data_IF_531690923004
#
_entry.id   IF_531690923004
#
_cell.length_a   1.000
_cell.length_b   1.000
_cell.length_c   1.000
_cell.angle_alpha   90.00
_cell.angle_beta   90.00
_cell.angle_gamma   90.00
#
_symmetry.space_group_name_H-M   'P 1'
#
loop_
_entity.id
_entity.type
_entity.pdbx_description
1 polymer ?
#
# COMPACT_ATOMS: atom_id res chain seq x y z
N UNK A 1 -3.46 -17.04 14.56
CA UNK A 1 -2.29 -16.94 14.25
C UNK A 1 -2.10 -15.43 13.40
N UNK A 2 -1.28 -14.37 13.30
CA UNK A 2 -1.37 -13.48 13.02
C UNK A 2 -1.12 -13.41 11.47
N UNK A 3 -1.71 -12.55 10.84
CA UNK A 3 -1.76 -12.08 8.88
C UNK A 3 -1.01 -10.81 9.36
N UNK A 4 -0.47 -10.60 7.99
CA UNK A 4 0.33 -9.44 7.82
C UNK A 4 -0.23 -9.21 6.20
N UNK A 5 -0.84 -7.50 6.10
CA UNK A 5 -0.83 -7.27 4.72
C UNK A 5 -0.18 -6.16 4.55
N UNK A 6 0.58 -5.61 3.29
CA UNK A 6 1.74 -4.66 2.71
C UNK A 6 0.33 -4.28 1.60
N UNK A 7 0.24 -2.72 2.10
CA UNK A 7 -0.51 -2.03 1.14
C UNK A 7 -0.48 -1.52 -0.14
N UNK A 8 0.78 -1.93 -0.37
CA UNK A 8 1.29 -1.46 -1.98
C UNK A 8 2.71 -0.25 -1.77
N UNK A 9 3.04 0.45 -2.79
CA UNK A 9 3.89 1.92 -3.13
C UNK A 9 4.94 1.14 -2.02
N UNK A 10 5.92 -0.04 -2.15
CA UNK A 10 7.03 -0.62 -1.86
C UNK A 10 8.07 0.31 -2.47
N UNK A 11 8.64 0.86 -3.45
CA UNK A 11 9.13 1.55 -4.64
C UNK A 11 8.77 3.13 -4.31
N UNK A 12 9.78 4.00 -5.05
CA UNK A 12 10.18 5.06 -5.65
C UNK A 12 9.98 5.35 -4.36
N UNK A 13 10.84 7.11 -4.78
CA UNK A 13 11.02 8.05 -3.26
C UNK A 13 12.17 7.82 -2.40
N UNK A 14 12.15 6.73 -1.57
CA UNK A 14 12.85 5.84 -0.94
C UNK A 14 14.24 5.63 -1.77
N UNK A 15 15.54 5.47 -0.58
CA UNK A 15 16.69 5.02 -1.14
C UNK A 15 17.08 3.69 -1.62
N UNK A 16 16.42 2.48 -0.86
CA UNK A 16 16.21 1.21 -0.82
C UNK A 16 15.34 0.60 -1.34
N UNK A 17 15.00 1.51 -2.60
CA UNK A 17 13.23 0.70 -2.93
C UNK A 17 13.73 -0.97 -3.47
N UNK A 18 14.71 -1.06 -3.81
CA UNK A 18 14.71 -2.64 -4.58
C UNK A 18 14.81 -3.46 -3.29
N UNK A 19 15.64 -3.40 -2.15
CA UNK A 19 15.78 -4.17 -1.02
C UNK A 19 14.08 -4.40 -0.38
N UNK A 20 13.36 -3.21 -0.43
CA UNK A 20 12.21 -2.87 0.18
C UNK A 20 11.64 -4.54 -0.57
N UNK A 21 11.09 -4.02 -1.73
CA UNK A 21 10.16 -4.94 -2.82
C UNK A 21 10.92 -6.58 -2.41
N UNK A 22 12.24 -6.46 -2.58
CA UNK A 22 12.65 -7.96 -2.52
C UNK A 22 12.03 -8.40 -1.31
N UNK A 23 12.15 -7.92 -0.03
CA UNK A 23 11.91 -8.41 1.23
C UNK A 23 10.59 -8.49 1.31
N UNK A 24 9.59 -8.12 0.85
CA UNK A 24 8.07 -8.19 0.68
C UNK A 24 7.82 -8.91 0.15
N UNK A 25 8.43 -9.50 -1.00
CA UNK A 25 8.08 -10.69 -1.85
C UNK A 25 8.93 -11.95 -1.32
N UNK A 26 9.74 -11.83 -0.70
CA UNK A 26 10.71 -13.01 0.34
C UNK A 26 9.72 -13.55 1.73
N UNK A 27 9.13 -12.31 2.44
CA UNK A 27 8.49 -13.05 3.42
C UNK A 27 7.06 -12.98 2.37
N UNK A 28 6.18 -12.77 1.61
CA UNK A 28 5.32 -13.64 1.33
C UNK A 28 5.55 -15.20 0.52
N UNK A 29 6.92 -15.09 0.12
CA UNK A 29 7.06 -16.50 -0.56
C UNK A 29 7.12 -17.45 0.60
N UNK A 30 8.09 -17.00 1.59
CA UNK A 30 8.02 -17.78 2.83
C UNK A 30 7.32 -18.13 3.62
N UNK A 31 5.66 -17.58 3.83
CA UNK A 31 4.14 -17.28 4.13
C UNK A 31 3.31 -17.31 3.27
N UNK A 32 2.94 -17.55 2.48
CA UNK A 32 1.99 -17.60 1.62
C UNK A 32 0.52 -17.44 2.00
N UNK A 33 0.22 -17.73 3.21
CA UNK A 33 -0.70 -17.85 3.50
C UNK A 33 -0.93 -17.23 4.74
N UNK A 34 -0.09 -16.37 5.40
CA UNK A 34 -0.11 -15.53 6.07
C UNK A 34 0.35 -13.79 5.82
N UNK A 35 1.13 -13.59 4.78
CA UNK A 35 1.07 -12.84 4.24
C UNK A 35 0.96 -12.47 2.62
N UNK A 36 -0.04 -11.30 2.72
CA UNK A 36 -0.36 -10.30 1.74
C UNK A 36 0.18 -9.58 1.65
N UNK A 37 0.10 -9.00 0.33
CA UNK A 37 1.08 -7.80 -0.46
C UNK A 37 0.11 -7.58 -1.80
N UNK A 38 -0.42 -5.94 -1.50
CA UNK A 38 -1.55 -5.41 -2.57
C UNK A 38 -0.68 -4.83 -3.76
N UNK A 39 -0.72 -4.67 -4.73
CA UNK A 39 -0.53 -3.44 -5.23
C UNK A 39 -0.61 -2.49 -5.57
N UNK A 40 0.31 -1.44 -5.31
CA UNK A 40 0.25 0.30 -5.37
C UNK A 40 -0.07 0.90 -6.64
N UNK A 41 0.22 1.85 -6.76
CA UNK A 41 0.32 2.86 -8.09
C UNK A 41 1.40 2.62 -8.49
N UNK A 42 2.66 3.07 -7.60
CA UNK A 42 3.96 2.79 -7.85
C UNK A 42 4.65 1.29 -8.79
N UNK A 43 3.93 0.56 -8.22
CA UNK A 43 4.08 -0.79 -8.69
C UNK A 43 3.47 -0.83 -10.67
N UNK A 44 2.19 -0.59 -10.42
CA UNK A 44 1.61 -0.61 -11.77
C UNK A 44 2.04 0.26 -12.58
N UNK A 45 2.31 1.88 -12.59
CA UNK A 45 3.13 2.08 -13.00
C UNK A 45 4.46 1.33 -13.91
N UNK A 46 5.31 1.04 -13.01
CA UNK A 46 6.34 -0.46 -12.82
C UNK A 46 6.61 -1.02 -13.97
N UNK A 47 5.55 -2.04 -14.00
CA UNK A 47 4.51 -2.91 -14.24
C UNK A 47 4.75 -2.30 -15.80
N UNK A 48 3.63 -1.61 -16.30
CA UNK A 48 3.46 -0.63 -17.59
C UNK A 48 4.73 -0.38 -18.44
N UNK A 49 5.60 0.17 -17.64
CA UNK A 49 7.04 0.40 -18.04
C UNK A 49 8.00 -0.37 -18.68
N UNK A 50 7.95 -1.89 -18.23
CA UNK A 50 8.56 -2.77 -18.19
C UNK A 50 7.54 -3.77 -19.40
N UNK A 51 6.64 -3.67 -18.82
CA UNK A 51 5.70 -4.35 -20.57
C UNK A 51 4.99 -3.47 -21.73
N UNK A 52 5.04 -2.17 -21.52
CA UNK A 52 4.65 -1.77 -22.75
C UNK A 52 5.57 -0.56 -23.17
N UNK A 53 6.70 -0.18 -22.07
CA UNK A 53 7.66 0.72 -22.37
C UNK A 53 7.25 2.03 -21.86
N UNK A 54 6.13 2.51 -21.50
CA UNK A 54 5.39 3.66 -20.74
C UNK A 54 6.13 4.59 -19.79
N UNK A 55 6.90 5.86 -20.26
CA UNK A 55 7.53 6.33 -19.75
C UNK A 55 7.66 7.06 -18.26
N UNK A 56 5.85 7.27 -18.25
CA UNK A 56 5.43 7.58 -16.98
C UNK A 56 6.12 7.54 -15.48
N UNK A 57 6.42 6.03 -15.43
CA UNK A 57 7.12 6.05 -13.85
C UNK A 57 8.37 6.41 -13.83
N UNK A 58 9.28 7.00 -14.94
CA UNK A 58 10.12 7.38 -14.92
C UNK A 58 9.96 8.78 -14.24
N UNK A 59 9.08 9.60 -14.68
CA UNK A 59 8.99 10.82 -14.25
C UNK A 59 8.49 10.98 -12.37
N UNK A 60 7.80 9.55 -11.98
CA UNK A 60 6.97 9.56 -10.96
C UNK A 60 7.96 9.01 -9.48
N UNK A 61 9.27 9.00 -10.21
CA UNK A 61 10.41 8.77 -9.22
C UNK A 61 10.97 7.06 -9.88
N UNK A 62 10.59 6.73 -10.77
CA UNK A 62 11.55 5.55 -11.28
C UNK A 62 12.94 5.62 -12.12
N UNK A 63 13.10 6.28 -12.05
CA UNK A 63 14.85 6.58 -12.32
C UNK A 63 15.61 6.95 -11.36
N UNK A 64 15.11 6.99 -9.77
CA UNK A 64 16.53 6.65 -8.84
C UNK A 64 15.94 4.81 -8.41
N UNK A 65 14.39 5.00 -8.48
CA UNK A 65 14.25 2.77 -8.45
C UNK A 65 14.85 2.04 -8.95
N UNK A 66 15.22 2.36 -10.85
CA UNK A 66 16.13 1.68 -11.77
C UNK A 66 17.30 1.35 -11.42
N UNK A 67 17.51 2.58 -11.13
CA UNK A 67 19.68 2.44 -10.61
C UNK A 67 19.82 1.05 -8.96
N UNK A 68 18.47 1.54 -8.29
CA UNK A 68 19.06 0.92 -7.10
C UNK A 68 18.58 -0.73 -7.65
N UNK A 69 17.70 -1.15 -8.57
CA UNK A 69 16.93 -2.55 -8.90
C UNK A 69 18.35 -2.87 -9.71
N UNK A 70 18.94 -2.66 -10.27
CA UNK A 70 20.23 -2.46 -10.86
C UNK A 70 21.65 -2.90 -10.45
N UNK A 71 21.61 -2.38 -8.80
CA UNK A 71 22.06 -2.80 -8.05
C UNK A 71 22.16 -3.80 -7.50
N UNK A 72 20.28 -4.46 -7.08
CA UNK A 72 20.01 -5.25 -6.13
C UNK A 72 19.39 -6.41 -6.89
N UNK A 73 19.33 -6.41 -8.29
CA UNK A 73 18.28 -7.75 -8.69
C UNK A 73 19.33 -7.81 -10.07
N UNK A 74 19.95 -9.21 -10.42
CA UNK A 74 20.25 -9.79 -11.39
C UNK A 74 19.12 -9.51 -12.45
N UNK A 75 19.39 -10.02 -13.64
CA UNK A 75 18.41 -9.72 -15.19
C UNK A 75 17.18 -10.85 -15.00
N UNK A 76 17.76 -12.06 -14.57
CA UNK A 76 16.63 -13.08 -14.33
C UNK A 76 15.64 -12.68 -13.23
N UNK A 77 16.45 -12.16 -11.75
CA UNK A 77 15.76 -11.81 -11.04
C UNK A 77 14.62 -10.62 -10.78
N UNK A 78 14.97 -9.78 -12.14
CA UNK A 78 13.50 -8.46 -12.23
C UNK A 78 12.84 -9.11 -13.39
N UNK A 79 13.14 -9.97 -14.10
CA UNK A 79 12.09 -10.59 -14.95
C UNK A 79 10.87 -11.72 -13.66
N UNK A 80 11.67 -12.08 -12.53
CA UNK A 80 10.57 -12.36 -11.67
C UNK A 80 9.84 -11.74 -10.94
N UNK A 81 10.64 -10.70 -10.53
CA UNK A 81 10.24 -9.74 -10.13
C UNK A 81 9.05 -8.90 -10.59
N UNK A 82 8.78 -8.68 -12.14
CA UNK A 82 8.11 -8.00 -12.63
C UNK A 82 7.20 -8.83 -13.14
N UNK A 83 6.63 -10.11 -12.95
CA UNK A 83 5.90 -11.13 -13.56
C UNK A 83 4.81 -11.38 -11.81
N UNK A 84 5.64 -11.24 -10.61
CA UNK A 84 5.32 -11.46 -9.40
C UNK A 84 4.36 -10.01 -9.40
N UNK A 85 4.96 -8.71 -10.05
CA UNK A 85 4.08 -7.59 -9.79
C UNK A 85 2.74 -7.75 -10.29
N UNK A 86 2.51 -8.15 -11.67
CA UNK A 86 1.32 -8.00 -12.23
C UNK A 86 0.47 -8.95 -11.55
N UNK A 87 1.25 -9.69 -10.74
CA UNK A 87 0.03 -11.02 -10.10
C UNK A 87 -0.51 -10.33 -8.89
N UNK A 88 0.22 -9.22 -8.23
CA UNK A 88 -0.29 -8.67 -6.92
C UNK A 88 -1.80 -8.52 -7.18
N UNK A 89 -2.11 -8.63 -6.20
CA UNK A 89 -4.31 -8.04 -5.96
C UNK A 89 -3.96 -6.82 -5.91
N UNK A 90 -5.19 -6.24 -6.51
CA UNK A 90 -5.87 -4.60 -6.18
C UNK A 90 -6.45 -4.84 -5.03
N UNK A 91 -7.27 -5.98 -4.43
CA UNK A 91 -8.26 -6.18 -3.29
C UNK A 91 -7.98 -7.11 -2.62
N UNK A 92 -7.49 -7.38 -1.93
CA UNK A 92 -7.88 -8.60 -0.34
C UNK A 92 -8.60 -8.26 0.53
N UNK A 93 -9.71 -9.43 1.45
CA UNK A 93 -10.87 -9.67 1.69
C UNK A 93 -9.97 -11.25 3.01
N UNK A 94 -10.30 -10.02 4.26
CA UNK A 94 -10.37 -11.23 4.72
C UNK A 94 -11.80 -11.34 5.66
N UNK A 95 -11.89 -11.78 7.13
CA UNK A 95 -13.20 -12.45 7.73
C UNK A 95 -13.86 -10.89 8.29
N UNK A 96 -12.62 -10.02 8.74
CA UNK A 96 -13.03 -9.12 8.95
C UNK A 96 -13.34 -7.64 8.58
N UNK A 97 -12.49 -7.59 7.33
CA UNK A 97 -11.83 -6.53 7.04
C UNK A 97 -11.40 -6.17 4.96
N UNK A 98 -11.85 -5.29 4.19
CA UNK A 98 -11.39 -5.40 3.32
C UNK A 98 -10.50 -4.40 2.89
N UNK A 99 -9.34 -4.44 2.38
CA UNK A 99 -7.77 -4.21 2.14
C UNK A 99 -8.02 -3.64 0.74
N UNK A 100 -7.14 -2.08 0.84
CA UNK A 100 -6.85 -1.77 -1.09
C UNK A 100 -5.39 -1.04 -0.83
N UNK A 101 -5.22 0.21 -1.77
CA UNK A 101 -3.95 0.64 -1.59
C UNK A 101 -4.54 1.81 -1.40
N UNK A 102 -5.57 2.45 -2.42
CA UNK A 102 -6.12 3.26 -1.76
C UNK A 102 -7.79 3.80 -1.86
N UNK A 103 -8.36 3.01 -2.72
CA UNK A 103 -9.98 3.03 -2.63
C UNK A 103 -10.50 2.11 -3.39
N UNK A 104 -11.61 1.90 -3.17
CA UNK A 104 -12.74 1.65 -3.62
C UNK A 104 -13.70 2.14 -4.72
N UNK A 105 -14.46 1.83 -5.94
CA UNK A 105 -15.40 2.27 -6.48
C UNK A 105 -16.39 1.48 -6.53
N UNK A 106 -17.69 2.32 -5.58
CA UNK A 106 -18.54 1.65 -5.15
C UNK A 106 -20.02 0.86 -6.37
N UNK A 107 -19.56 1.48 -7.78
CA UNK A 107 -20.23 0.86 -8.67
C UNK A 107 -20.12 -0.15 -9.22
N UNK A 108 -18.88 -0.65 -8.83
CA UNK A 108 -18.17 -2.47 -9.70
C UNK A 108 -18.34 -3.24 -7.98
N UNK A 109 -18.46 -4.43 -8.70
CA UNK A 109 -17.88 -5.67 -7.31
C UNK A 109 -16.05 -5.70 -7.10
N UNK A 110 -16.17 -5.74 -5.42
CA UNK A 110 -15.16 -5.77 -5.34
C UNK A 110 -13.77 -7.00 -6.24
N UNK A 111 -14.47 -8.01 -6.75
CA UNK A 111 -13.74 -8.69 -7.52
C UNK A 111 -13.42 -8.01 -9.21
N UNK A 112 -14.05 -6.87 -9.36
CA UNK A 112 -14.08 -6.42 -10.68
C UNK A 112 -13.59 -5.38 -11.00
N UNK A 113 -12.93 -4.46 -10.02
CA UNK A 113 -12.60 -3.30 -9.58
C UNK A 113 -11.54 -3.22 -10.59
N UNK A 114 -11.74 -1.81 -11.22
CA UNK A 114 -11.01 -1.21 -12.27
C UNK A 114 -9.22 -1.08 -11.38
N UNK A 115 -8.34 -0.92 -11.83
CA UNK A 115 -7.23 -0.51 -12.02
C UNK A 115 -7.14 1.34 -11.81
N UNK A 116 -8.05 1.78 -11.91
CA UNK A 116 -8.00 3.15 -11.70
C UNK A 116 -8.23 3.36 -10.11
N UNK A 117 -8.99 2.81 -9.31
CA UNK A 117 -9.13 2.64 -7.86
C UNK A 117 -7.67 2.85 -7.09
N UNK A 118 -6.56 2.57 -7.77
CA UNK A 118 -4.96 2.32 -7.41
C UNK A 118 -4.30 4.28 -7.63
N UNK A 119 -5.48 5.21 -8.06
CA UNK A 119 -4.86 6.40 -8.06
C UNK A 119 -5.96 6.99 -7.16
N UNK A 120 -7.20 6.67 -6.63
CA UNK A 120 -8.40 7.40 -5.96
C UNK A 120 -8.32 8.37 -4.87
N UNK A 121 -8.07 9.36 -5.18
CA UNK A 121 -7.78 10.35 -4.10
C UNK A 121 -8.49 10.49 -2.50
N UNK A 122 -8.01 10.46 -1.71
CA UNK A 122 -8.37 10.61 -0.05
C UNK A 122 -9.93 11.29 -0.81
N UNK A 123 -9.58 12.29 -1.14
CA UNK A 123 -11.27 13.28 -1.03
C UNK A 123 -12.80 12.48 -1.80
N UNK A 124 -12.01 11.97 -2.70
CA UNK A 124 -13.30 11.18 -3.72
C UNK A 124 -13.70 9.88 -2.90
N UNK A 125 -12.58 9.06 -2.29
CA UNK A 125 -13.09 8.06 -1.26
C UNK A 125 -13.89 8.21 -0.34
N UNK A 126 -13.61 9.49 0.73
CA UNK A 126 -14.38 9.50 1.64
C UNK A 126 -15.80 9.81 1.62
N UNK A 127 -16.01 10.91 0.21
CA UNK A 127 -16.99 11.42 -0.13
C UNK A 127 -18.21 10.21 -0.47
N UNK A 128 -17.86 8.95 -0.60
CA UNK A 128 -18.48 7.87 -0.63
C UNK A 128 -19.26 8.04 0.67
N UNK A 129 -20.82 7.78 0.76
CA UNK A 129 -21.30 7.15 2.22
C UNK A 129 -21.33 6.11 3.02
N UNK A 130 -20.81 5.59 3.83
CA UNK A 130 -20.62 4.85 4.88
C UNK A 130 -21.54 3.64 4.64
N UNK A 131 -22.71 3.98 4.32
CA UNK A 131 -23.41 2.81 3.80
C UNK A 131 -23.49 2.27 2.72
N UNK A 132 -23.29 2.91 1.51
CA UNK A 132 -22.77 2.89 0.06
C UNK A 132 -21.80 1.75 0.12
N UNK A 133 -20.96 2.12 0.62
CA UNK A 133 -19.08 1.72 0.72
C UNK A 133 -19.74 -0.05 1.95
N UNK A 134 -20.84 -0.09 2.93
CA UNK A 134 -20.64 -1.18 3.72
C UNK A 134 -21.70 -1.95 2.61
N UNK A 135 -22.82 -1.64 1.81
CA UNK A 135 -23.22 -2.73 1.45
C UNK A 135 -22.46 -3.04 -0.07
N UNK A 136 -21.21 -2.17 -0.67
CA UNK A 136 -19.93 -3.05 -1.27
C UNK A 136 -19.50 -4.34 -0.61
N UNK A 137 -19.09 -3.86 1.00
CA UNK A 137 -18.03 -4.13 1.45
C UNK A 137 -18.53 -5.43 2.55
N UNK A 138 -20.16 -6.04 2.35
CA UNK A 138 -20.61 -6.92 3.47
C UNK A 138 -20.80 -6.16 4.93
N UNK A 139 -20.59 -4.85 4.88
CA UNK A 139 -20.11 -4.31 6.51
C UNK A 139 -18.89 -4.58 7.08
N UNK A 140 -17.68 -4.73 6.05
CA UNK A 140 -16.52 -5.24 6.39
C UNK A 140 -15.60 -3.57 6.43
N UNK A 141 -15.46 -3.02 7.35
CA UNK A 141 -14.60 -1.69 7.20
C UNK A 141 -13.25 -1.77 6.32
N UNK A 142 -12.71 -0.75 5.56
CA UNK A 142 -11.67 -0.86 4.47
C UNK A 142 -10.42 -0.52 5.05
N UNK A 143 -9.42 -0.66 4.96
CA UNK A 143 -8.13 -0.45 5.53
C UNK A 143 -7.88 0.04 4.10
N UNK A 144 -7.03 1.15 3.85
CA UNK A 144 -5.97 1.51 2.54
C UNK A 144 -4.96 2.72 3.27
N UNK A 145 -4.02 3.47 1.76
CA UNK A 145 -3.22 4.39 2.22
C UNK A 145 -3.35 5.13 1.25
N UNK A 146 -2.04 5.26 0.16
CA UNK A 146 -1.80 6.03 -0.91
C UNK A 146 -1.85 7.32 -0.91
N UNK A 147 -2.78 8.16 0.43
CA UNK A 147 -2.71 9.38 0.67
C UNK A 147 -2.28 9.61 2.12
N UNK A 148 -0.90 10.25 2.18
CA UNK A 148 -0.02 10.23 3.38
C UNK A 148 -0.98 11.00 4.56
N UNK A 149 -1.03 10.73 5.75
CA UNK A 149 -1.34 11.42 6.50
C UNK A 149 -0.92 11.23 8.33
N UNK A 150 -0.92 12.75 9.15
CA UNK A 150 -0.08 12.61 10.24
C UNK A 150 -0.53 11.49 11.13
N UNK A 151 -1.91 10.69 10.86
CA UNK A 151 -2.59 10.33 12.27
C UNK A 151 -3.30 9.53 11.28
N UNK A 152 -3.40 7.97 12.14
CA UNK A 152 -4.39 7.13 11.88
C UNK A 152 -5.40 7.09 12.53
N UNK A 153 -6.52 7.59 11.51
CA UNK A 153 -7.58 7.23 11.67
C UNK A 153 -8.53 6.56 11.56
N UNK A 154 -9.57 5.98 12.13
CA UNK A 154 -10.61 5.10 11.71
C UNK A 154 -11.79 5.69 11.97
N UNK A 155 -12.87 5.69 10.83
CA UNK A 155 -14.22 6.50 10.73
C UNK A 155 -14.80 5.45 11.34
N UNK A 156 -15.12 4.39 11.58
CA UNK A 156 -16.12 3.35 11.55
C UNK A 156 -16.01 2.35 10.13
N UNK A 157 -16.35 2.68 9.11
CA UNK A 157 -16.25 2.50 7.60
C UNK A 157 -14.38 2.17 6.86
N UNK A 158 -13.62 3.21 7.60
CA UNK A 158 -12.39 3.32 6.68
C UNK A 158 -10.99 3.67 7.88
N UNK A 159 -10.00 3.00 7.29
CA UNK A 159 -9.06 3.06 8.09
C UNK A 159 -7.69 3.64 7.36
N UNK A 160 -7.00 5.09 6.98
CA UNK A 160 -5.66 5.30 6.56
C UNK A 160 -4.46 5.01 7.37
N UNK A 161 -3.65 3.60 6.75
CA UNK A 161 -2.18 3.35 7.37
C UNK A 161 -1.45 4.25 6.57
N UNK A 162 -1.68 4.69 6.09
CA UNK A 162 -0.36 5.42 5.03
C UNK A 162 0.27 7.00 5.59
N UNK A 163 1.15 6.65 6.54
CA UNK A 163 2.23 7.61 7.07
C UNK A 163 3.05 8.46 6.51
N UNK A 164 2.97 8.52 5.10
CA UNK A 164 4.20 9.07 4.22
C UNK A 164 5.38 8.99 4.70
N UNK A 165 6.03 7.53 4.92
CA UNK A 165 7.22 7.72 5.00
C UNK A 165 8.56 8.24 4.53
N UNK A 166 8.24 8.50 3.08
CA UNK A 166 8.97 9.56 2.42
C UNK A 166 8.16 10.77 1.49
N UNK A 167 7.61 10.70 1.91
CA UNK A 167 5.95 11.59 1.06
C UNK A 167 5.64 12.54 1.58
N UNK A 168 5.09 12.42 3.33
CA UNK A 168 4.51 13.39 3.81
C UNK A 168 5.29 14.98 4.05
N UNK A 169 4.91 15.94 3.93
CA UNK A 169 5.25 16.91 3.69
C UNK A 169 6.14 17.37 4.94
N UNK A 170 5.47 17.45 6.06
CA UNK A 170 6.75 17.42 7.37
C UNK A 170 7.80 16.27 7.43
N UNK A 171 9.15 16.51 7.55
CA UNK A 171 10.12 15.83 7.41
C UNK A 171 10.23 15.20 9.35
N UNK A 172 9.78 15.79 10.12
CA UNK A 172 9.56 15.23 11.33
C UNK A 172 8.71 14.05 11.46
N UNK A 173 7.33 14.51 10.52
CA UNK A 173 6.11 13.64 11.00
C UNK A 173 6.79 11.98 10.29
N UNK A 174 6.89 12.21 8.75
CA UNK A 174 6.92 11.14 7.89
C UNK A 174 7.23 9.65 9.25
N UNK A 175 6.61 8.93 8.97
CA UNK A 175 6.89 7.70 9.47
C UNK A 175 6.61 6.03 8.59
N UNK A 176 7.16 5.15 9.07
CA UNK A 176 6.11 4.08 8.37
C UNK A 176 5.04 3.05 9.69
N UNK A 177 4.05 2.71 9.40
CA UNK A 177 3.32 2.63 10.61
C UNK A 177 2.61 0.77 10.08
N UNK A 178 2.78 0.46 11.58
CA UNK A 178 2.69 -0.98 11.47
C UNK A 178 1.12 -1.18 12.17
N UNK A 179 0.05 -1.44 12.00
CA UNK A 179 -0.90 -1.62 12.26
C UNK A 179 -1.51 -2.63 13.28
N UNK A 180 -2.18 -2.65 14.40
CA UNK A 180 -2.21 -3.94 14.72
C UNK A 180 -3.92 -3.92 14.94
N UNK A 181 -4.82 -4.47 14.13
CA UNK A 181 -6.21 -3.96 13.66
C UNK A 181 -6.87 -4.54 14.70
N UNK A 182 -6.64 -5.41 15.62
CA UNK A 182 -7.58 -6.40 16.30
C UNK A 182 -7.41 -5.58 17.98
N UNK A 183 -6.26 -4.79 17.99
CA UNK A 183 -6.04 -4.01 19.63
C UNK A 183 -6.46 -2.36 18.89
N UNK A 184 -6.68 -1.99 17.60
CA UNK A 184 -6.57 -0.70 17.10
C UNK A 184 -5.40 0.33 17.86
N UNK A 185 -4.05 -0.01 17.48
CA UNK A 185 -2.84 0.39 18.04
C UNK A 185 -2.07 0.50 17.00
N UNK A 186 -1.22 1.13 16.47
CA UNK A 186 -0.31 1.34 15.73
C UNK A 186 1.19 1.39 16.39
N UNK A 187 2.29 1.22 15.95
CA UNK A 187 3.54 1.29 16.02
C UNK A 187 4.06 2.28 14.89
N UNK A 188 5.00 3.23 15.13
CA UNK A 188 5.49 3.99 13.98
C UNK A 188 6.81 4.41 14.12
N UNK A 189 7.69 3.43 13.05
CA UNK A 189 8.89 4.09 12.97
C UNK A 189 9.34 5.68 12.51
N UNK A 190 9.68 6.77 12.90
CA UNK A 190 10.16 7.64 12.38
C UNK A 190 11.49 7.70 12.01
N UNK A 191 11.44 8.67 10.83
CA UNK A 191 12.15 8.59 9.96
C UNK A 191 13.41 9.59 10.67
N UNK A 192 13.07 11.00 10.73
CA UNK A 192 13.54 11.79 11.63
C UNK A 192 14.55 11.18 12.75
N UNK A 193 14.23 9.92 13.50
CA UNK A 193 14.70 9.79 15.04
C UNK A 193 15.22 8.74 15.14
N UNK A 194 14.75 7.45 13.89
CA UNK A 194 14.73 6.07 13.86
C UNK A 194 14.61 5.65 15.05
N UNK A 195 13.49 6.05 15.90
CA UNK A 195 12.80 5.49 16.71
C UNK A 195 10.87 4.98 16.57
N UNK A 196 11.05 3.64 17.13
CA UNK A 196 9.78 3.41 17.16
C UNK A 196 8.92 4.08 18.44
N UNK A 197 7.86 4.53 17.99
CA UNK A 197 6.41 4.80 19.03
C UNK A 197 5.26 4.41 19.16
N UNK A 198 4.55 4.04 20.24
CA UNK A 198 3.59 3.02 20.11
C UNK A 198 2.20 4.22 19.90
N UNK A 199 1.34 4.55 19.14
CA UNK A 199 -0.04 5.86 19.43
C UNK A 199 -1.12 4.19 19.46
N UNK A 200 -2.12 5.09 19.77
CA UNK A 200 -3.78 4.93 19.56
C UNK A 200 -4.20 5.25 18.04
N UNK A 201 -4.86 3.98 17.43
CA UNK A 201 -6.18 4.81 16.30
C UNK A 201 -6.89 5.52 16.73
N UNK A 202 -6.82 6.88 16.52
CA UNK A 202 -8.40 7.89 16.71
C UNK A 202 -9.59 7.48 16.33
N UNK A 203 -10.56 7.36 16.90
CA UNK A 203 -11.96 7.04 16.48
C UNK A 203 -13.20 7.72 16.77
N UNK A 204 -13.83 8.51 15.59
CA UNK A 204 -15.24 9.05 16.02
C UNK A 204 -16.77 8.52 15.83
#
# INVERSE_FOLDING_TARGET
MDQLIFGGDYINRGKDSGKVIKTVKQLKDKHPDHVVALIGNHEEMMKDYYRNGDQLWLKHGGQKTLKDFEKTFAAAEMEELVEWVCKLPLVYEDDQFIFTHSGLNPYEALNEQSRDILWMSEADFYDISKEVLFSLTRNKPVVHGHTPVERIYFDGARLNGDLGSHTYFLEEERGLALVDLSRMIYYVYKQSTGKIEKREVLRF
#
